data_IF_754396613245
#
_entry.id   IF_754396613245
#
_cell.length_a   1.000
_cell.length_b   1.000
_cell.length_c   1.000
_cell.angle_alpha   90.00
_cell.angle_beta   90.00
_cell.angle_gamma   90.00
#
_symmetry.space_group_name_H-M   'P 1'
#
loop_
_entity.id
_entity.type
_entity.pdbx_description
1 polymer ?
#
# COMPACT_ATOMS: atom_id res chain seq x y z
N UNK A 1 15.76 36.14 -7.28
CA UNK A 1 15.26 34.61 -8.18
C UNK A 1 14.19 33.58 -7.83
N UNK A 2 14.03 34.08 -6.11
CA UNK A 2 13.18 32.98 -5.69
C UNK A 2 11.55 33.03 -6.22
N UNK A 3 10.98 34.44 -5.88
CA UNK A 3 9.79 34.77 -6.61
C UNK A 3 9.58 33.80 -7.80
N UNK A 4 10.48 33.68 -8.84
CA UNK A 4 10.44 33.32 -10.62
C UNK A 4 10.00 31.96 -9.93
N UNK A 5 10.89 31.44 -9.63
CA UNK A 5 10.74 29.77 -9.18
C UNK A 5 9.74 29.64 -9.01
N UNK A 6 9.29 30.56 -7.72
CA UNK A 6 7.48 29.75 -6.93
C UNK A 6 6.70 29.80 -7.72
N UNK A 7 6.67 31.19 -8.97
CA UNK A 7 5.64 31.50 -9.85
C UNK A 7 5.50 30.38 -10.84
N UNK A 8 6.66 29.74 -11.16
CA UNK A 8 7.02 28.13 -12.47
C UNK A 8 6.15 27.00 -11.75
N UNK A 9 6.62 27.23 -9.81
CA UNK A 9 5.96 26.10 -9.68
C UNK A 9 4.55 25.76 -9.64
N UNK A 10 4.12 26.96 -9.23
CA UNK A 10 2.91 27.24 -9.13
C UNK A 10 1.89 26.83 -11.09
N UNK A 11 2.41 27.06 -11.70
CA UNK A 11 1.71 27.31 -12.92
C UNK A 11 2.25 25.58 -13.59
N UNK A 12 3.37 24.81 -13.09
CA UNK A 12 3.54 23.77 -13.40
C UNK A 12 2.23 22.77 -12.46
N UNK A 13 2.06 23.04 -11.29
CA UNK A 13 1.50 22.50 -10.64
C UNK A 13 -0.13 22.27 -11.17
N UNK A 14 -0.65 23.49 -11.46
CA UNK A 14 -1.62 23.09 -12.12
C UNK A 14 -2.65 22.68 -13.58
N UNK A 15 -0.83 21.88 -13.75
CA UNK A 15 -1.03 20.80 -15.50
C UNK A 15 -1.29 19.79 -13.98
N UNK A 16 -1.20 19.54 -13.41
CA UNK A 16 -1.00 17.83 -12.77
C UNK A 16 -2.21 17.75 -12.15
N UNK A 17 -2.71 16.69 -12.58
CA UNK A 17 -4.18 15.55 -12.60
C UNK A 17 -3.78 14.20 -12.29
N UNK A 18 -4.04 13.55 -11.11
CA UNK A 18 -3.66 12.51 -11.18
C UNK A 18 -4.41 11.24 -11.92
N UNK A 19 -3.64 10.33 -12.82
CA UNK A 19 -3.72 9.75 -13.67
C UNK A 19 -4.85 8.02 -12.78
N UNK A 20 -5.58 7.48 -13.68
CA UNK A 20 -6.26 6.28 -13.26
C UNK A 20 -5.18 5.34 -12.66
N UNK A 21 -3.78 4.75 -12.95
CA UNK A 21 -3.25 4.22 -12.08
C UNK A 21 -2.25 5.04 -10.94
N UNK A 22 -1.85 6.05 -10.61
CA UNK A 22 -2.09 6.91 -9.33
C UNK A 22 -3.17 6.84 -8.44
N UNK A 23 -4.47 7.02 -8.68
CA UNK A 23 -5.24 6.72 -8.48
C UNK A 23 -5.40 5.31 -7.86
N UNK A 24 -5.40 4.23 -8.42
CA UNK A 24 -6.02 2.50 -7.74
C UNK A 24 -4.49 2.57 -6.49
N UNK A 25 -3.28 3.40 -7.51
CA UNK A 25 -1.97 3.34 -6.46
C UNK A 25 -2.45 3.93 -5.07
N UNK A 26 -2.38 4.87 -5.09
CA UNK A 26 -2.83 6.00 -3.75
C UNK A 26 -3.33 5.17 -2.60
N UNK A 27 -5.39 4.67 -3.13
CA UNK A 27 -5.89 4.08 -2.24
C UNK A 27 -5.27 2.78 -1.62
N UNK A 28 -4.07 1.85 -2.37
CA UNK A 28 -3.56 0.91 -1.60
C UNK A 28 -2.31 1.72 -0.48
N UNK A 29 -1.95 2.40 -1.08
CA UNK A 29 -1.02 3.31 -0.03
C UNK A 29 -1.25 4.01 0.97
N UNK A 30 -2.58 4.35 1.15
CA UNK A 30 -3.20 5.04 1.85
C UNK A 30 -3.77 4.09 3.24
N UNK A 31 -3.93 2.81 2.74
CA UNK A 31 -4.13 1.57 3.30
C UNK A 31 -2.69 1.04 3.59
N UNK A 32 -1.96 1.47 3.41
CA UNK A 32 -0.56 0.78 3.43
C UNK A 32 0.34 1.94 4.52
N UNK A 33 1.72 2.56 4.79
CA UNK A 33 2.76 2.71 5.17
C UNK A 33 2.80 4.25 4.53
N UNK A 34 1.87 4.33 3.65
CA UNK A 34 2.21 6.36 3.06
C UNK A 34 1.31 6.74 3.84
N UNK A 35 1.63 8.09 3.69
CA UNK A 35 0.35 9.03 4.44
C UNK A 35 0.09 10.65 3.69
N UNK A 36 -0.94 10.71 3.61
CA UNK A 36 -1.23 12.30 3.63
C UNK A 36 -0.99 13.50 4.25
N UNK A 37 -0.04 14.61 4.35
CA UNK A 37 0.58 15.58 5.06
C UNK A 37 0.24 17.23 4.39
N UNK A 38 -0.83 17.74 5.46
CA UNK A 38 -0.92 19.45 4.89
C UNK A 38 -0.50 20.08 5.88
N UNK A 39 -0.34 21.56 5.59
CA UNK A 39 0.54 22.15 5.90
C UNK A 39 0.05 23.89 6.27
N UNK A 40 -1.38 23.59 5.44
CA UNK A 40 -2.33 24.84 5.20
C UNK A 40 -3.72 24.00 5.53
N UNK A 41 -3.92 23.69 6.62
CA UNK A 41 -5.17 23.41 7.30
C UNK A 41 -6.33 22.46 5.98
N UNK A 42 -5.37 21.91 5.40
CA UNK A 42 -6.39 20.79 4.47
C UNK A 42 -6.80 20.88 3.41
N UNK A 43 -6.52 22.41 3.07
CA UNK A 43 -6.89 23.12 1.95
C UNK A 43 -5.98 21.90 0.44
N UNK A 44 -4.58 21.51 0.66
CA UNK A 44 -3.53 20.99 -0.33
C UNK A 44 -3.31 20.10 0.77
N UNK A 45 -2.59 18.57 0.12
CA UNK A 45 -2.19 17.68 0.77
C UNK A 45 -0.84 17.47 -0.34
N UNK A 46 0.02 16.41 0.24
CA UNK A 46 1.09 15.79 -0.03
C UNK A 46 1.43 14.65 0.31
N UNK A 47 2.20 13.69 -0.74
CA UNK A 47 1.92 12.05 -0.10
C UNK A 47 3.41 11.98 -0.18
N UNK A 48 3.22 11.38 1.06
CA UNK A 48 4.80 10.86 1.83
C UNK A 48 4.78 9.79 1.65
N UNK A 49 6.14 9.04 0.88
CA UNK A 49 6.31 7.95 0.58
C UNK A 49 8.25 7.85 1.85
N UNK A 50 8.13 6.52 2.22
CA UNK A 50 9.03 6.47 3.68
C UNK A 50 9.27 5.14 3.99
N UNK A 51 10.36 4.34 3.43
CA UNK A 51 10.42 2.85 3.65
C UNK A 51 11.67 2.86 4.15
N UNK A 52 12.18 1.51 5.00
CA UNK A 52 13.65 1.14 4.99
C UNK A 52 14.40 1.13 3.88
N UNK A 53 15.85 1.24 4.03
CA UNK A 53 16.83 1.35 2.64
C UNK A 53 16.78 0.15 2.37
N UNK A 54 16.15 -1.38 2.94
CA UNK A 54 16.17 -2.76 2.64
C UNK A 54 15.07 -2.61 1.67
N UNK A 55 14.18 -1.67 1.52
CA UNK A 55 13.13 -1.72 0.67
C UNK A 55 13.30 -0.38 -0.05
N UNK A 56 14.51 -0.23 -0.56
CA UNK A 56 14.78 0.90 -1.48
C UNK A 56 14.25 0.91 -2.84
N UNK A 57 14.11 -0.30 -3.74
CA UNK A 57 13.51 -0.38 -4.92
C UNK A 57 12.42 -0.31 -4.91
N UNK A 58 11.81 -0.41 -3.98
CA UNK A 58 9.74 -0.04 -3.94
C UNK A 58 9.95 1.34 -3.38
N UNK A 59 10.28 2.58 -3.00
CA UNK A 59 10.34 3.92 -2.65
C UNK A 59 11.03 4.19 -4.52
N UNK A 60 11.59 3.36 -4.81
CA UNK A 60 12.47 4.33 -6.00
C UNK A 60 11.33 3.67 -7.36
N UNK A 61 10.37 2.56 -7.46
CA UNK A 61 9.36 1.76 -8.36
C UNK A 61 7.84 3.03 -8.27
N UNK A 62 7.98 3.63 -6.22
CA UNK A 62 6.88 4.40 -6.07
C UNK A 62 6.96 6.02 -6.93
N UNK A 63 8.39 6.30 -6.97
CA UNK A 63 8.75 7.77 -7.46
C UNK A 63 8.48 7.65 -8.35
N UNK A 64 8.81 6.24 -9.39
CA UNK A 64 8.69 6.64 -10.86
C UNK A 64 7.05 7.16 -10.96
N UNK A 65 6.66 6.28 -10.60
CA UNK A 65 4.71 6.54 -10.81
C UNK A 65 4.12 7.77 -10.14
N UNK A 66 5.13 8.41 -9.69
CA UNK A 66 4.57 9.77 -9.24
C UNK A 66 6.01 11.10 -9.76
N UNK A 67 6.66 10.62 -10.66
CA UNK A 67 7.85 11.77 -10.85
C UNK A 67 7.45 12.68 -11.21
N UNK A 68 6.40 13.41 -11.87
CA UNK A 68 5.90 14.44 -11.90
C UNK A 68 5.14 15.39 -11.24
N UNK A 69 4.68 14.30 -10.07
CA UNK A 69 4.45 14.98 -8.89
C UNK A 69 5.58 15.53 -7.74
N UNK A 70 7.28 15.28 -7.99
CA UNK A 70 8.11 14.66 -7.21
C UNK A 70 8.92 16.35 -7.78
N UNK A 71 9.54 17.09 -6.74
CA UNK A 71 10.54 18.18 -7.13
C UNK A 71 11.95 17.85 -7.02
N UNK A 72 11.93 16.70 -5.97
CA UNK A 72 13.91 16.22 -5.70
C UNK A 72 13.96 14.35 -5.33
N UNK A 73 14.69 14.00 -6.08
CA UNK A 73 14.56 13.04 -6.15
C UNK A 73 14.58 11.96 -4.77
N UNK A 74 14.49 10.73 -4.30
CA UNK A 74 14.50 10.01 -3.22
C UNK A 74 15.92 10.75 -2.43
N UNK A 75 15.44 10.76 -1.20
CA UNK A 75 16.47 11.08 -0.48
C UNK A 75 16.64 9.96 1.07
N UNK A 76 18.03 9.95 1.50
CA UNK A 76 18.24 9.27 2.57
C UNK A 76 17.97 9.71 4.03
N UNK A 77 17.32 9.77 4.69
CA UNK A 77 17.46 10.25 5.85
C UNK A 77 17.95 9.01 7.27
N UNK A 78 18.36 9.55 8.33
CA UNK A 78 18.81 8.79 9.55
C UNK A 78 17.89 8.83 10.61
N UNK A 79 17.54 8.07 11.56
CA UNK A 79 16.73 7.98 12.57
C UNK A 79 17.25 7.23 13.89
N UNK A 80 17.45 8.11 14.85
CA UNK A 80 17.62 7.31 15.83
C UNK A 80 16.55 6.81 17.00
N UNK A 81 16.45 5.15 17.28
CA UNK A 81 15.35 4.79 17.99
C UNK A 81 16.07 4.39 19.31
N UNK A 82 15.96 3.98 20.47
CA UNK A 82 16.70 3.53 21.32
C UNK A 82 17.68 2.71 21.17
N UNK A 83 19.22 4.34 20.84
CA UNK A 83 20.00 3.85 20.59
C UNK A 83 20.46 2.97 19.54
N UNK A 84 19.77 2.73 18.53
CA UNK A 84 20.39 2.33 17.35
C UNK A 84 20.01 3.23 16.39
N UNK A 85 20.80 3.46 14.86
CA UNK A 85 20.31 4.25 13.79
C UNK A 85 19.95 3.85 12.76
N UNK A 86 18.68 3.61 11.77
CA UNK A 86 17.85 3.12 11.23
C UNK A 86 17.96 4.06 9.96
N UNK A 87 18.79 3.81 8.41
CA UNK A 87 18.54 4.82 7.59
C UNK A 87 16.93 4.12 6.74
N UNK A 88 16.36 5.63 5.97
CA UNK A 88 15.06 5.38 5.46
C UNK A 88 15.45 5.84 3.98
N UNK A 89 14.44 5.58 3.05
CA UNK A 89 14.28 6.27 1.65
C UNK A 89 13.19 6.81 1.70
N UNK A 90 13.18 8.20 1.43
CA UNK A 90 11.70 8.70 1.28
C UNK A 90 11.98 9.73 0.16
N UNK A 91 10.36 10.23 -0.05
CA UNK A 91 10.24 11.43 -0.74
C UNK A 91 8.72 11.74 -0.58
N UNK A 92 8.71 13.00 -0.95
CA UNK A 92 7.30 13.80 -1.22
C UNK A 92 6.55 14.31 -2.42
N UNK A 93 5.44 14.26 -2.31
CA UNK A 93 5.12 14.82 -3.42
C UNK A 93 5.26 16.52 -3.30
N UNK A 94 4.32 17.17 -4.40
CA UNK A 94 4.19 18.81 -4.44
C UNK A 94 2.99 18.80 -3.73
N UNK A 95 2.21 19.65 -2.94
CA UNK A 95 1.41 19.72 -1.94
C UNK A 95 0.39 20.53 -3.15
N UNK A 96 -0.43 19.63 -3.35
CA UNK A 96 -1.98 19.48 -4.55
C UNK A 96 -3.38 19.18 -3.69
N UNK A 97 -4.30 20.11 -4.49
CA UNK A 97 -5.74 19.82 -4.05
C UNK A 97 -6.15 18.02 -4.73
N UNK A 98 -5.65 18.14 -5.87
CA UNK A 98 -5.81 16.63 -6.17
C UNK A 98 -5.76 15.17 -5.09
N UNK A 99 -5.05 15.30 -3.89
CA UNK A 99 -4.88 14.58 -3.09
C UNK A 99 -5.92 15.33 -2.12
N UNK A 100 -6.43 16.09 -2.27
CA UNK A 100 -7.69 16.77 -0.97
C UNK A 100 -8.56 15.38 -0.90
N UNK A 101 -9.06 14.82 -2.24
CA UNK A 101 -10.44 14.15 -1.71
C UNK A 101 -10.10 13.09 -1.05
N UNK A 102 -8.96 12.20 -1.24
CA UNK A 102 -8.18 11.19 -0.80
C UNK A 102 -8.03 11.45 0.89
N UNK A 103 -7.90 12.63 1.34
CA UNK A 103 -7.37 13.28 2.17
C UNK A 103 -8.63 13.08 3.37
N UNK A 104 -9.66 13.77 2.74
CA UNK A 104 -11.07 13.73 3.92
C UNK A 104 -11.69 12.33 3.61
N UNK A 105 -11.22 11.30 2.85
CA UNK A 105 -11.70 9.98 2.94
C UNK A 105 -11.11 9.31 3.78
N UNK A 106 -9.89 9.31 4.00
CA UNK A 106 -8.96 8.60 4.68
C UNK A 106 -8.36 9.23 5.83
N UNK A 107 -8.73 10.60 5.99
CA UNK A 107 -8.39 10.87 7.79
C UNK A 107 -9.53 11.29 8.53
N UNK A 108 -10.01 11.14 9.46
CA UNK A 108 -11.03 11.75 10.38
C UNK A 108 -10.29 12.49 11.69
N UNK A 109 -10.30 13.59 11.79
CA UNK A 109 -9.16 14.39 12.95
C UNK A 109 -7.66 14.17 13.16
N UNK A 110 -7.29 14.05 11.88
CA UNK A 110 -5.67 13.72 11.97
C UNK A 110 -5.51 12.16 11.91
N UNK A 111 -6.43 11.20 12.13
CA UNK A 111 -6.31 9.93 12.46
C UNK A 111 -6.76 9.42 11.42
N UNK A 112 -6.15 8.07 11.04
CA UNK A 112 -6.31 7.09 9.43
C UNK A 112 -7.40 6.37 9.66
N UNK A 113 -7.98 6.17 8.77
CA UNK A 113 -9.85 5.64 8.64
C UNK A 113 -9.51 5.13 7.66
N UNK A 114 -10.44 4.00 7.59
CA UNK A 114 -11.02 3.60 6.04
C UNK A 114 -12.53 4.09 6.01
N UNK A 115 -12.58 4.33 4.18
CA UNK A 115 -13.46 5.55 3.89
C UNK A 115 -14.69 4.60 3.46
N UNK A 116 -15.84 5.24 4.08
CA UNK A 116 -16.80 4.48 3.67
C UNK A 116 -17.43 3.85 2.15
N UNK A 117 -16.28 4.95 1.06
CA UNK A 117 -16.86 4.34 -0.11
C UNK A 117 -15.29 3.43 -0.50
N UNK A 118 -14.73 2.43 0.31
CA UNK A 118 -13.80 1.89 0.06
C UNK A 118 -14.12 0.90 -0.95
N UNK A 119 -15.03 0.10 -0.86
CA UNK A 119 -15.35 -0.80 -2.10
C UNK A 119 -15.60 -0.04 -3.27
N UNK A 120 -15.70 0.87 -3.57
CA UNK A 120 -15.54 1.57 -4.47
C UNK A 120 -14.49 2.03 -4.97
N UNK A 121 -13.35 2.30 -4.45
CA UNK A 121 -11.61 3.11 -4.44
C UNK A 121 -11.19 1.72 -4.46
N UNK A 122 -11.17 0.55 -3.70
CA UNK A 122 -10.35 -0.25 -3.77
C UNK A 122 -10.12 -1.24 -5.15
N UNK A 123 -9.09 -1.45 -6.00
CA UNK A 123 -8.82 -2.11 -6.86
C UNK A 123 -8.08 -3.49 -6.48
N UNK A 124 -7.83 -4.30 -7.55
CA UNK A 124 -6.78 -5.37 -7.36
C UNK A 124 -5.42 -4.95 -7.68
N UNK A 125 -5.07 -3.52 -8.16
CA UNK A 125 -3.94 -2.87 -8.04
C UNK A 125 -3.79 -1.96 -6.80
N UNK A 126 -4.51 -1.69 -6.19
CA UNK A 126 -4.78 -0.75 -5.00
C UNK A 126 -4.49 -1.98 -3.70
N UNK A 127 -5.06 -3.21 -3.86
CA UNK A 127 -4.61 -4.58 -3.19
C UNK A 127 -3.17 -4.76 -2.95
N UNK A 128 -3.09 -4.79 -4.65
CA UNK A 128 -1.47 -5.18 -4.33
C UNK A 128 -0.57 -4.30 -3.67
N UNK A 129 -0.66 -3.05 -3.69
CA UNK A 129 0.34 -2.07 -3.29
C UNK A 129 -0.15 -2.55 -1.61
N UNK A 130 -0.95 -2.09 -1.33
CA UNK A 130 -1.48 -2.38 0.48
C UNK A 130 -1.03 -3.40 0.47
N UNK A 131 -0.39 -4.98 -0.36
CA UNK A 131 -0.04 -5.84 0.11
C UNK A 131 1.06 -5.91 0.34
N UNK A 132 2.02 -4.83 -0.68
CA UNK A 132 3.21 -4.80 -0.59
C UNK A 132 4.14 -4.01 0.27
N UNK A 133 3.05 -2.80 0.88
CA UNK A 133 2.94 -2.41 1.88
C UNK A 133 3.17 -2.51 4.04
N UNK A 134 1.68 -3.80 3.74
CA UNK A 134 1.60 -4.59 5.47
C UNK A 134 1.41 -5.63 5.09
N UNK A 135 1.47 -6.63 3.77
CA UNK A 135 1.21 -7.73 3.57
C UNK A 135 2.34 -8.54 4.17
N UNK A 136 2.09 -9.97 4.19
CA UNK A 136 3.29 -10.94 4.93
C UNK A 136 2.77 -12.80 4.46
N UNK A 137 3.32 -13.39 4.65
CA UNK A 137 3.16 -14.62 4.77
C UNK A 137 2.71 -15.11 6.08
N UNK A 138 1.90 -15.95 6.79
CA UNK A 138 1.74 -16.35 7.97
C UNK A 138 2.73 -17.31 8.26
N UNK A 139 3.88 -18.68 7.55
CA UNK A 139 4.79 -19.34 7.80
C UNK A 139 5.10 -19.43 6.38
N UNK A 140 6.21 -19.83 6.41
CA UNK A 140 6.78 -20.78 5.15
C UNK A 140 6.28 -22.29 4.80
N UNK A 141 5.20 -22.55 5.53
CA UNK A 141 3.77 -24.30 4.91
C UNK A 141 3.02 -23.71 4.94
N UNK A 142 2.80 -21.89 5.36
CA UNK A 142 1.24 -21.89 5.27
C UNK A 142 0.98 -20.99 3.79
N UNK A 143 -0.22 -20.99 3.18
CA UNK A 143 -0.40 -20.36 2.16
C UNK A 143 -1.47 -19.21 2.38
N UNK A 144 -1.79 -18.99 3.60
CA UNK A 144 -2.06 -17.81 4.28
C UNK A 144 -1.29 -16.54 4.03
N UNK A 145 -2.16 -15.57 3.82
CA UNK A 145 -1.49 -14.07 3.83
C UNK A 145 -2.18 -13.32 5.11
N UNK A 146 -1.11 -12.45 5.53
CA UNK A 146 -1.55 -11.69 6.57
C UNK A 146 -1.67 -10.17 6.20
N UNK A 147 -2.88 -9.16 6.60
CA UNK A 147 -2.45 -7.73 6.52
C UNK A 147 -2.35 -7.14 7.95
N UNK A 148 -1.09 -6.56 7.85
CA UNK A 148 -1.20 -5.92 9.16
C UNK A 148 -1.67 -4.59 9.41
N UNK A 149 -2.78 -4.51 9.96
CA UNK A 149 -4.37 -3.57 10.29
C UNK A 149 -3.82 -3.04 12.03
N UNK A 150 -3.12 -2.73 12.31
CA UNK A 150 -2.77 -2.76 13.84
C UNK A 150 -3.28 -1.21 14.21
N UNK A 151 -2.82 -0.47 13.77
CA UNK A 151 -3.47 0.86 13.29
C UNK A 151 -4.81 1.21 13.24
N UNK A 152 -5.75 0.01 12.69
CA UNK A 152 -7.29 0.90 11.69
C UNK A 152 -7.56 0.49 13.43
N UNK A 153 -9.09 1.12 13.78
CA UNK A 153 -9.98 0.48 14.51
C UNK A 153 -10.87 -1.07 14.52
N UNK A 154 -11.62 -1.46 14.95
CA UNK A 154 -12.43 -2.70 14.40
C UNK A 154 -13.27 -2.75 13.79
N UNK A 155 -14.07 -1.51 13.50
CA UNK A 155 -15.20 -0.96 12.60
C UNK A 155 -14.58 -0.64 10.96
N UNK A 156 -13.00 -0.36 11.45
CA UNK A 156 -11.89 0.00 9.78
C UNK A 156 -11.75 -1.78 9.25
N UNK A 157 -11.56 -2.44 10.23
CA UNK A 157 -10.88 -3.62 9.77
C UNK A 157 -12.14 -4.38 9.21
N UNK A 158 -13.49 -4.45 9.88
CA UNK A 158 -14.55 -5.21 9.62
C UNK A 158 -15.18 -4.77 8.09
N UNK A 159 -15.16 -3.28 7.41
CA UNK A 159 -15.24 -2.60 6.36
C UNK A 159 -14.39 -3.59 5.26
N UNK A 160 -13.22 -4.04 5.69
CA UNK A 160 -12.07 -4.32 5.12
C UNK A 160 -12.31 -6.04 4.70
N UNK A 161 -12.14 -6.25 5.88
CA UNK A 161 -13.04 -8.00 5.50
C UNK A 161 -14.22 -7.94 4.52
N UNK A 162 -15.23 -7.39 4.57
CA UNK A 162 -16.41 -7.15 4.32
C UNK A 162 -15.98 -6.71 2.52
N UNK A 163 -14.91 -5.89 2.28
CA UNK A 163 -14.93 -5.52 0.71
C UNK A 163 -13.72 -7.03 0.11
N UNK A 164 -13.19 -7.71 1.13
CA UNK A 164 -11.98 -8.89 0.78
C UNK A 164 -13.35 -10.06 0.72
N UNK A 165 -14.10 -10.15 1.22
CA UNK A 165 -15.42 -10.93 0.65
C UNK A 165 -15.65 -11.02 -0.56
N UNK A 166 -16.81 -9.65 -0.41
CA UNK A 166 -17.61 -9.60 -0.77
C UNK A 166 -17.23 -9.06 -2.62
N UNK A 167 -16.04 -8.43 -2.20
CA UNK A 167 -15.90 -8.28 -3.80
C UNK A 167 -14.82 -8.55 -4.40
N UNK A 168 -13.64 -9.59 -3.48
CA UNK A 168 -12.54 -10.02 -4.00
C UNK A 168 -12.73 -11.43 -3.46
N UNK A 169 -13.81 -12.12 -3.48
CA UNK A 169 -13.91 -13.52 -2.67
C UNK A 169 -13.09 -14.05 -2.40
N UNK A 170 -12.42 -13.32 -1.12
CA UNK A 170 -11.51 -13.88 -0.56
C UNK A 170 -11.76 -14.14 1.12
N UNK A 171 -11.70 -15.12 1.45
CA UNK A 171 -12.17 -15.79 2.96
C UNK A 171 -10.92 -14.97 3.80
N UNK A 172 -11.57 -14.01 4.11
CA UNK A 172 -10.37 -13.39 5.17
C UNK A 172 -11.44 -13.69 6.39
N UNK A 173 -10.88 -13.35 7.52
CA UNK A 173 -11.14 -13.08 9.05
C UNK A 173 -10.39 -12.26 9.78
N UNK A 174 -10.72 -11.21 10.94
CA UNK A 174 -9.52 -10.68 12.20
C UNK A 174 -9.15 -11.60 12.89
N UNK A 175 -8.40 -11.73 13.62
CA UNK A 175 -7.54 -12.23 14.40
C UNK A 175 -6.75 -11.41 15.59
N UNK A 176 -7.10 -11.08 16.41
CA UNK A 176 -6.30 -10.45 17.82
C UNK A 176 -5.07 -10.43 17.86
N UNK A 177 -4.00 -9.45 17.93
CA UNK A 177 -2.94 -9.56 18.42
C UNK A 177 -2.60 -8.84 19.31
N UNK A 178 -1.71 -8.75 20.08
CA UNK A 178 -1.41 -7.59 20.86
C UNK A 178 -1.49 -6.61 21.08
N UNK A 179 -1.15 -6.31 19.74
CA UNK A 179 -0.79 -5.05 19.09
C UNK A 179 -1.80 -4.15 18.59
N UNK A 180 -3.07 -5.10 18.20
CA UNK A 180 -4.17 -4.55 17.48
C UNK A 180 -4.94 -5.40 17.06
N UNK A 181 -6.01 -5.36 15.81
CA UNK A 181 -6.52 -6.22 15.36
C UNK A 181 -5.60 -6.26 13.38
N UNK A 182 -4.78 -7.83 13.19
CA UNK A 182 -4.82 -8.42 11.77
C UNK A 182 -5.79 -8.90 10.75
N UNK A 183 -5.27 -8.58 9.92
CA UNK A 183 -6.77 -9.40 8.82
C UNK A 183 -5.83 -10.65 8.46
N UNK A 184 -6.53 -11.98 8.20
CA UNK A 184 -6.01 -12.96 8.22
C UNK A 184 -6.41 -13.38 6.68
N UNK A 185 -5.89 -13.72 5.47
CA UNK A 185 -6.57 -14.71 4.25
C UNK A 185 -6.12 -15.88 4.23
N UNK A 186 -6.84 -16.63 4.38
CA UNK A 186 -7.43 -18.22 4.37
C UNK A 186 -6.17 -18.75 3.32
N UNK A 187 -5.67 -19.59 4.02
CA UNK A 187 -4.83 -20.27 2.41
C UNK A 187 -5.78 -20.94 1.48
N UNK A 188 -6.77 -21.26 1.80
CA UNK A 188 -8.08 -21.69 0.34
C UNK A 188 -8.18 -20.38 -0.78
N UNK A 189 -7.58 -19.24 -0.35
CA UNK A 189 -8.26 -18.48 -1.36
C UNK A 189 -6.64 -18.14 -1.82
N UNK A 190 -5.57 -18.89 -1.71
CA UNK A 190 -4.48 -18.33 -2.18
C UNK A 190 -4.45 -18.47 -3.42
N UNK A 191 -4.63 -18.90 -4.39
CA UNK A 191 -4.36 -19.49 -6.02
C UNK A 191 -5.49 -17.81 -6.56
N UNK A 192 -6.54 -17.32 -5.92
CA UNK A 192 -7.70 -16.04 -6.40
C UNK A 192 -6.95 -15.17 -5.51
N UNK A 193 -6.52 -14.68 -4.07
CA UNK A 193 -5.56 -14.01 -4.04
C UNK A 193 -4.19 -13.58 -4.85
N UNK A 194 -3.72 -14.35 -5.33
CA UNK A 194 -2.19 -14.55 -5.81
C UNK A 194 -2.71 -14.52 -7.83
N UNK A 195 -3.40 -14.41 -8.03
CA UNK A 195 -4.03 -13.89 -9.12
C UNK A 195 -4.56 -12.37 -9.71
N UNK A 196 -5.19 -12.07 -8.36
CA UNK A 196 -5.12 -10.56 -8.24
C UNK A 196 -4.42 -9.62 -7.99
N UNK A 197 -3.26 -10.23 -7.28
CA UNK A 197 -2.28 -9.42 -7.02
C UNK A 197 -0.68 -9.07 -7.69
N UNK A 198 -0.83 -10.64 -7.62
CA UNK A 198 0.73 -10.83 -8.82
C UNK A 198 0.79 -10.09 -10.30
N UNK A 199 -0.35 -9.73 -10.62
CA UNK A 199 0.19 -8.76 -11.92
C UNK A 199 0.57 -7.32 -11.73
N UNK A 200 0.63 -6.89 -10.36
CA UNK A 200 0.82 -5.55 -10.06
C UNK A 200 2.19 -5.49 -8.97
N UNK A 201 2.53 -6.92 -8.90
CA UNK A 201 3.67 -6.87 -7.84
C UNK A 201 5.05 -6.51 -8.45
N UNK A 202 5.71 -5.89 -7.72
CA UNK A 202 7.23 -5.83 -8.30
C UNK A 202 8.09 -6.87 -7.71
N UNK A 203 8.97 -7.37 -8.82
CA UNK A 203 10.12 -8.22 -8.61
C UNK A 203 10.52 -8.32 -6.78
N UNK A 204 11.08 -7.16 -6.77
CA UNK A 204 11.81 -7.29 -5.42
C UNK A 204 10.92 -6.99 -3.77
N UNK A 205 9.35 -6.81 -4.67
CA UNK A 205 8.41 -7.06 -3.54
C UNK A 205 7.42 -8.65 -2.96
N UNK A 206 7.82 -9.45 -4.26
CA UNK A 206 7.83 -11.02 -4.61
C UNK A 206 7.70 -11.62 -3.20
N UNK A 207 9.08 -12.15 -2.49
CA UNK A 207 9.59 -12.25 -1.56
C UNK A 207 8.09 -12.58 0.23
N UNK A 208 7.32 -11.66 -0.38
CA UNK A 208 6.34 -11.56 0.73
C UNK A 208 4.75 -12.55 0.50
N UNK A 209 4.94 -13.04 -0.55
CA UNK A 209 3.84 -14.02 -1.57
C UNK A 209 4.22 -15.51 -1.42
N UNK A 210 3.54 -16.07 -0.26
CA UNK A 210 3.39 -17.56 -0.11
C UNK A 210 3.87 -17.81 -1.51
N UNK A 211 5.27 -19.47 -1.33
CA UNK A 211 5.56 -19.76 -2.98
C UNK A 211 4.19 -20.72 -3.18
N UNK A 212 4.14 -20.79 -4.70
CA UNK A 212 3.49 -21.69 -5.45
C UNK A 212 3.02 -22.89 -5.06
N UNK A 213 2.23 -23.51 -5.02
CA UNK A 213 1.38 -24.74 -4.51
C UNK A 213 1.98 -25.75 -5.90
N UNK A 214 3.30 -26.83 -5.18
CA UNK A 214 3.77 -27.66 -6.10
C UNK A 214 2.42 -27.84 -6.92
N UNK A 215 3.00 -28.60 -8.74
CA UNK A 215 1.66 -29.18 -9.17
C UNK A 215 1.64 -30.77 -9.07
N UNK A 216 0.50 -30.92 -8.13
CA UNK A 216 0.22 -32.20 -8.05
C UNK A 216 1.01 -33.27 -8.82
N UNK A 217 1.87 -34.42 -8.64
CA UNK A 217 2.48 -35.11 -10.17
C UNK A 217 1.27 -35.81 -10.10
N UNK A 218 0.97 -36.38 -11.53
CA UNK A 218 0.29 -37.11 -12.45
C UNK A 218 0.37 -38.25 -11.98
N UNK A 219 -0.96 -38.36 -11.30
CA UNK A 219 -1.14 -40.26 -10.90
C UNK A 219 -1.31 -41.34 -11.58
N UNK A 220 -1.56 -40.92 -12.80
CA UNK A 220 -1.27 -41.82 -14.31
C UNK A 220 -0.14 -42.46 -15.03
N UNK A 221 0.65 -41.43 -14.17
CA UNK A 221 2.06 -41.59 -14.75
C UNK A 221 2.86 -43.21 -13.84
N UNK A 222 2.12 -43.42 -13.07
CA UNK A 222 3.19 -44.14 -12.22
C UNK A 222 2.80 -45.85 -12.35
N UNK A 223 4.08 -46.61 -12.86
CA UNK A 223 4.22 -47.69 -12.97
C UNK A 223 3.17 -48.90 -12.86
N UNK A 224 2.57 -49.47 -13.59
CA UNK A 224 1.71 -50.81 -12.83
C UNK A 224 2.76 -51.60 -12.74
N UNK A 225 3.29 -51.57 -11.51
CA UNK A 225 3.70 -53.01 -10.95
C UNK A 225 2.76 -54.73 -11.21
#
# INVERSE_FOLDING_TARGET
MSSVRSRQIEAYKQKLALTDLQREILVGLLLGDACLETQNRGRTYRLKIEHSVAQAQYVQHLYHIFRDWVLQEPQIKRQRIAGKTYQKLWFNTVSHGAFRFYAQQFYRNGTKVVPKLIRRLLTARGLAYWFMDDGSIKSKQSKAVLFNTQGLSEPDVAKLLRVLREQFGLEAKSRRQREGQQIYISGRSYERFRALVEPYLIPQMRYKLPAQRKPRPDLTELPKE
#
